data_IF_355051237443
#
_entry.id   IF_355051237443
#
_cell.length_a   1.000
_cell.length_b   1.000
_cell.length_c   1.000
_cell.angle_alpha   90.00
_cell.angle_beta   90.00
_cell.angle_gamma   90.00
#
_symmetry.space_group_name_H-M   'P 1'
#
loop_
_entity.id
_entity.type
_entity.pdbx_description
1 polymer ?
#
# COMPACT_ATOMS: atom_id res chain seq x y z
N UNK A 1 1.65 -26.45 6.24
CA UNK A 1 2.01 -25.69 5.82
C UNK A 1 3.30 -25.31 4.16
N UNK A 2 2.97 -25.78 3.30
CA UNK A 2 4.43 -25.82 2.26
C UNK A 2 5.18 -24.75 2.02
N UNK A 3 6.12 -24.41 2.32
CA UNK A 3 7.26 -23.41 1.54
C UNK A 3 7.33 -23.64 0.03
N UNK A 4 7.43 -22.84 -0.36
CA UNK A 4 7.18 -22.73 -2.38
C UNK A 4 8.13 -23.64 -2.63
N UNK A 5 9.18 -23.93 -2.05
CA UNK A 5 10.11 -25.17 -2.23
C UNK A 5 9.73 -26.47 -2.88
N UNK A 6 9.28 -26.72 -1.94
CA UNK A 6 8.27 -27.82 -1.06
C UNK A 6 7.37 -28.14 -1.93
N UNK A 7 6.65 -27.30 -2.49
CA UNK A 7 5.09 -27.34 -3.08
C UNK A 7 6.00 -27.52 -4.96
N UNK A 8 7.09 -27.03 -5.27
CA UNK A 8 8.12 -26.82 -6.68
C UNK A 8 7.73 -28.71 -6.71
N UNK A 9 8.74 -29.15 -5.40
CA UNK A 9 9.06 -31.20 -5.51
C UNK A 9 7.83 -31.22 -5.56
N UNK A 10 6.93 -31.02 -5.25
CA UNK A 10 5.87 -32.16 -4.90
C UNK A 10 4.42 -31.93 -6.04
N UNK A 11 4.82 -30.80 -7.20
CA UNK A 11 4.39 -30.85 -8.50
C UNK A 11 3.19 -30.05 -7.62
N UNK A 12 2.87 -29.48 -7.04
CA UNK A 12 1.47 -28.87 -6.66
C UNK A 12 1.44 -26.82 -7.26
N UNK A 13 3.16 -26.77 -8.18
CA UNK A 13 3.47 -25.39 -8.51
C UNK A 13 4.50 -25.68 -9.33
N UNK A 14 3.96 -25.16 -10.33
CA UNK A 14 5.01 -24.59 -11.80
C UNK A 14 6.38 -24.18 -11.25
N UNK A 15 5.98 -22.95 -10.95
CA UNK A 15 7.56 -22.68 -10.58
C UNK A 15 7.19 -21.11 -9.14
N UNK A 16 8.56 -21.35 -9.05
CA UNK A 16 8.14 -19.95 -7.39
C UNK A 16 9.58 -19.45 -8.17
N UNK A 17 9.18 -17.78 -7.76
CA UNK A 17 9.86 -17.10 -8.20
C UNK A 17 9.12 -15.65 -7.79
N UNK A 18 10.02 -14.34 -7.92
CA UNK A 18 9.35 -12.84 -7.01
C UNK A 18 8.42 -12.62 -8.49
N UNK A 19 7.52 -11.47 -8.54
CA UNK A 19 6.95 -10.83 -8.80
C UNK A 19 7.83 -10.43 -10.83
N UNK A 20 8.71 -9.71 -10.00
CA UNK A 20 9.86 -9.68 -10.97
C UNK A 20 10.59 -10.56 -11.92
N UNK A 21 10.76 -11.12 -11.20
CA UNK A 21 11.51 -12.81 -11.87
C UNK A 21 10.25 -13.23 -13.57
N UNK A 22 9.19 -12.83 -12.97
CA UNK A 22 8.16 -13.08 -13.81
C UNK A 22 7.91 -12.01 -14.94
N UNK A 23 7.39 -11.30 -14.68
CA UNK A 23 8.20 -10.00 -15.82
C UNK A 23 9.14 -9.32 -16.40
N UNK A 24 10.41 -9.78 -16.05
CA UNK A 24 11.26 -10.09 -16.72
C UNK A 24 11.42 -11.01 -18.19
N UNK A 25 10.77 -12.23 -17.28
CA UNK A 25 10.59 -13.47 -18.29
C UNK A 25 10.00 -13.22 -19.16
N UNK A 26 8.97 -12.43 -19.28
CA UNK A 26 7.60 -12.37 -20.43
C UNK A 26 8.18 -11.08 -21.01
N UNK A 27 9.24 -10.38 -20.75
CA UNK A 27 9.64 -9.13 -21.88
C UNK A 27 10.60 -9.59 -22.95
N UNK A 28 10.81 -11.02 -22.64
CA UNK A 28 11.31 -11.59 -24.44
C UNK A 28 9.94 -11.47 -25.45
N UNK A 29 9.26 -11.60 -25.08
CA UNK A 29 7.75 -12.21 -25.42
C UNK A 29 6.89 -11.03 -26.03
N UNK A 30 7.03 -9.83 -25.16
CA UNK A 30 5.78 -8.65 -24.78
C UNK A 30 6.46 -7.52 -24.77
N UNK A 31 5.92 -6.66 -25.57
CA UNK A 31 6.28 -5.09 -25.95
C UNK A 31 6.48 -4.60 -24.41
N UNK A 32 7.02 -3.86 -24.07
CA UNK A 32 6.94 -2.76 -22.44
C UNK A 32 6.60 -1.16 -23.18
N UNK A 33 5.29 -1.80 -22.66
CA UNK A 33 4.55 0.04 -22.56
C UNK A 33 5.19 1.41 -21.80
N UNK A 34 5.69 0.83 -20.67
CA UNK A 34 6.24 1.42 -19.63
C UNK A 34 6.56 1.20 -18.64
N UNK A 35 7.74 1.53 -18.09
CA UNK A 35 7.98 1.13 -16.73
C UNK A 35 7.69 2.09 -15.59
N UNK A 36 7.44 1.96 -14.00
CA UNK A 36 6.88 3.06 -13.32
C UNK A 36 7.23 2.39 -11.96
N UNK A 37 8.52 3.29 -11.30
CA UNK A 37 9.59 3.13 -10.21
C UNK A 37 8.39 3.82 -9.28
N UNK A 38 7.61 2.48 -8.55
CA UNK A 38 6.56 3.38 -7.27
C UNK A 38 7.37 3.02 -5.99
N UNK A 39 7.73 3.97 -4.95
CA UNK A 39 8.20 4.36 -3.69
C UNK A 39 7.26 3.92 -2.94
N UNK A 40 7.52 2.13 -1.85
CA UNK A 40 6.48 2.47 -1.07
C UNK A 40 6.40 3.59 -0.37
N UNK A 41 5.16 3.92 0.04
CA UNK A 41 4.17 4.63 0.60
C UNK A 41 4.22 4.09 1.68
N UNK A 42 4.97 4.46 3.25
CA UNK A 42 4.57 4.01 4.27
C UNK A 42 3.39 4.10 4.36
N UNK A 43 2.46 3.42 5.05
CA UNK A 43 0.74 3.05 5.10
C UNK A 43 0.27 4.11 6.23
N UNK A 44 1.52 3.90 6.82
CA UNK A 44 1.64 5.44 7.93
C UNK A 44 1.28 6.84 7.73
N UNK A 45 1.96 7.56 6.73
CA UNK A 45 1.96 8.44 6.35
C UNK A 45 0.68 8.77 5.40
N UNK A 46 -0.36 7.59 4.61
CA UNK A 46 -1.40 7.86 4.50
C UNK A 46 -2.51 8.09 5.43
N UNK A 47 -1.91 7.39 6.84
CA UNK A 47 -3.09 7.21 7.84
C UNK A 47 -2.86 8.74 8.61
N UNK A 48 -1.98 8.97 9.16
CA UNK A 48 -1.09 10.22 10.03
C UNK A 48 -2.05 11.56 9.91
N UNK A 49 -2.09 11.23 8.10
CA UNK A 49 -2.22 12.65 7.33
C UNK A 49 -3.63 13.11 7.52
N UNK A 50 -4.41 12.33 7.62
CA UNK A 50 -5.80 11.97 7.25
C UNK A 50 -6.65 11.77 8.74
N UNK A 51 -6.18 11.55 9.78
CA UNK A 51 -6.15 11.39 11.36
C UNK A 51 -6.01 12.99 11.98
N UNK A 52 -4.63 13.59 12.01
CA UNK A 52 -4.73 14.80 11.98
C UNK A 52 -5.58 15.74 11.95
N UNK A 53 -5.79 16.10 10.44
CA UNK A 53 -6.93 17.12 9.89
C UNK A 53 -8.01 16.41 10.43
N UNK A 54 -8.25 15.54 10.37
CA UNK A 54 -10.05 15.20 11.25
C UNK A 54 -10.19 15.65 12.74
N UNK A 55 -8.60 15.12 13.29
CA UNK A 55 -8.60 15.72 14.87
C UNK A 55 -8.79 17.23 15.11
N UNK A 56 -7.80 17.91 14.50
CA UNK A 56 -7.78 19.50 13.90
C UNK A 56 -8.92 19.98 13.99
N UNK A 57 -10.16 19.92 13.00
CA UNK A 57 -11.66 20.27 12.65
C UNK A 57 -12.06 19.92 13.95
N UNK A 58 -11.86 18.94 15.08
CA UNK A 58 -12.97 18.63 15.85
C UNK A 58 -12.45 19.31 16.96
N UNK A 59 -11.04 19.60 17.45
CA UNK A 59 -10.72 20.49 18.32
C UNK A 59 -11.11 21.98 17.95
N UNK A 60 -11.35 22.62 16.93
CA UNK A 60 -11.35 23.81 16.40
C UNK A 60 -13.01 23.98 16.50
N UNK A 61 -13.56 22.73 16.44
CA UNK A 61 -15.17 22.63 16.46
C UNK A 61 -15.63 23.02 18.10
N UNK A 62 -15.13 22.26 18.74
CA UNK A 62 -14.96 22.52 20.50
C UNK A 62 -14.90 23.72 20.96
N UNK A 63 -13.99 23.92 20.54
CA UNK A 63 -13.12 25.42 20.84
C UNK A 63 -14.25 26.63 20.63
N UNK A 64 -14.84 26.60 19.05
CA UNK A 64 -15.81 27.46 18.53
C UNK A 64 -17.15 27.18 19.30
N UNK A 65 -17.34 26.17 19.95
CA UNK A 65 -18.72 25.89 21.04
C UNK A 65 -18.46 26.34 22.34
N UNK A 66 -17.01 26.60 22.73
CA UNK A 66 -17.09 27.04 23.90
C UNK A 66 -17.33 28.84 24.00
N UNK A 67 -16.93 29.55 22.81
CA UNK A 67 -16.70 31.06 22.74
C UNK A 67 -18.50 31.46 22.21
N UNK A 68 -19.58 30.71 22.65
CA UNK A 68 -20.87 31.45 22.64
C UNK A 68 -20.34 32.38 23.62
N UNK A 69 -20.69 33.45 23.49
CA UNK A 69 -20.86 34.67 24.22
C UNK A 69 -22.62 34.29 24.90
N UNK A 70 -22.55 33.96 26.30
CA UNK A 70 -23.87 34.22 26.96
C UNK A 70 -24.00 35.42 27.13
N UNK A 71 -25.54 35.85 26.27
CA UNK A 71 -26.41 37.08 26.53
C UNK A 71 -26.54 37.68 28.29
#
# INVERSE_FOLDING_TARGET
>A
HWYGTQAKDKGLVDAVGTSDDLLIAEMENHEVVGVRYARRKRLIDRFTGSAAESADRLLLRWWQRGEKPLL
#
